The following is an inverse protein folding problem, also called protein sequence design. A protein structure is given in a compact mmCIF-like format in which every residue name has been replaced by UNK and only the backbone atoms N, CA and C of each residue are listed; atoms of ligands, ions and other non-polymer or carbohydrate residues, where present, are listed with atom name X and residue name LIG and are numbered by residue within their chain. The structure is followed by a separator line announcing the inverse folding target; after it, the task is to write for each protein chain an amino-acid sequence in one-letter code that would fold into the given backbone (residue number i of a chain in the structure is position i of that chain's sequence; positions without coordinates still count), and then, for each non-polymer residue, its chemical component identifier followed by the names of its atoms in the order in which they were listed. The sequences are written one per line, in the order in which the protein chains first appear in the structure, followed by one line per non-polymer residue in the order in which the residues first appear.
data_IF_093524507925
#
_entry.id   IF_093524507925
#
_cell.length_a   1.000
_cell.length_b   1.000
_cell.length_c   1.000
_cell.angle_alpha   90.00
_cell.angle_beta   90.00
_cell.angle_gamma   90.00
#
_symmetry.space_group_name_H-M   'P 1'
#
loop_
_entity.id
_entity.type
_entity.pdbx_description
1 polymer ?
#
# COMPACT_ATOMS: atom_id res chain seq x y z
N UNK A 1 -25.23 31.70 40.75
CA UNK A 1 -24.02 31.85 41.48
C UNK A 1 -22.84 30.46 41.50
N UNK A 2 -23.88 30.10 42.53
CA UNK A 2 -22.92 28.38 43.03
C UNK A 2 -22.82 27.27 42.12
N UNK A 3 -24.18 26.95 41.09
CA UNK A 3 -24.02 26.27 40.35
C UNK A 3 -22.55 26.33 38.83
N UNK A 4 -22.88 27.63 38.88
CA UNK A 4 -21.71 28.25 37.71
C UNK A 4 -20.24 28.20 38.55
N UNK A 5 -20.12 28.59 39.72
CA UNK A 5 -18.63 28.15 40.64
C UNK A 5 -18.32 27.17 40.29
N UNK A 6 -19.25 26.09 40.66
CA UNK A 6 -18.83 24.72 40.49
C UNK A 6 -18.42 24.30 39.39
N UNK A 7 -19.08 24.77 38.26
CA UNK A 7 -18.60 24.30 37.00
C UNK A 7 -17.53 24.93 36.70
N UNK A 8 -17.60 26.08 36.87
CA UNK A 8 -15.89 26.90 36.40
C UNK A 8 -14.91 26.12 37.29
N UNK A 9 -15.18 25.88 38.50
CA UNK A 9 -13.77 25.03 38.90
C UNK A 9 -13.88 23.72 38.67
N UNK A 10 -15.19 22.89 38.30
CA UNK A 10 -14.27 21.72 37.65
C UNK A 10 -13.72 21.84 36.23
N UNK A 11 -14.27 23.12 35.28
CA UNK A 11 -13.28 23.08 33.97
C UNK A 11 -11.91 23.34 34.12
N UNK A 12 -11.85 24.31 35.58
CA UNK A 12 -10.35 24.14 35.69
C UNK A 12 -9.38 23.67 36.61
N UNK A 13 -9.75 22.46 36.83
CA UNK A 13 -9.70 21.12 37.43
C UNK A 13 -9.45 20.21 36.55
N UNK A 14 -10.20 19.97 35.62
CA UNK A 14 -9.99 19.03 34.13
C UNK A 14 -8.87 20.36 32.99
N UNK A 15 -8.62 21.51 32.69
CA UNK A 15 -7.62 21.98 32.30
C UNK A 15 -6.11 21.68 33.20
N UNK A 16 -6.61 22.23 34.30
CA UNK A 16 -4.99 21.93 35.30
C UNK A 16 -4.58 20.15 35.09
N UNK A 17 -4.93 19.42 35.16
CA UNK A 17 -4.82 17.79 35.29
C UNK A 17 -4.30 17.95 33.44
N UNK A 18 -5.04 18.33 32.19
CA UNK A 18 -4.22 18.50 30.65
C UNK A 18 -3.01 18.89 30.80
N UNK A 19 -2.70 20.22 31.47
CA UNK A 19 -1.40 20.92 31.34
C UNK A 19 -0.70 20.08 32.51
N UNK A 20 -0.26 19.71 33.33
CA UNK A 20 -0.19 18.69 34.14
C UNK A 20 0.47 17.39 33.22
N UNK A 21 -0.37 16.75 32.88
CA UNK A 21 -0.59 15.55 31.77
C UNK A 21 0.72 15.54 30.71
N UNK A 22 0.38 17.04 30.09
CA UNK A 22 1.09 17.65 28.81
C UNK A 22 2.48 17.79 29.10
N UNK A 23 2.84 18.45 30.37
CA UNK A 23 4.04 18.68 30.91
C UNK A 23 4.81 17.35 31.42
N UNK A 24 4.22 16.41 32.02
CA UNK A 24 4.38 15.33 32.80
C UNK A 24 5.37 14.03 31.16
N UNK A 25 4.30 14.42 29.91
CA UNK A 25 4.63 13.74 28.88
C UNK A 25 6.13 14.07 28.54
N UNK A 26 6.49 15.72 28.23
CA UNK A 26 7.50 15.87 27.83
C UNK A 26 9.09 15.92 28.88
N UNK A 27 8.66 15.23 30.12
CA UNK A 27 9.83 14.76 31.05
C UNK A 27 10.05 12.91 31.21
N UNK A 28 10.44 12.65 30.00
CA UNK A 28 10.72 11.26 29.95
C UNK A 28 11.51 10.20 31.32
N UNK A 29 12.43 10.94 32.03
CA UNK A 29 13.15 10.62 32.65
C UNK A 29 11.92 10.42 34.60
N UNK A 30 11.01 10.93 34.32
CA UNK A 30 10.71 11.27 35.61
C UNK A 30 9.75 10.62 35.92
N UNK A 31 9.04 10.18 37.71
CA UNK A 31 8.20 9.36 37.72
C UNK A 31 6.56 9.50 37.30
N UNK A 32 6.58 11.15 37.29
CA UNK A 32 5.22 11.60 36.82
C UNK A 32 4.99 11.19 35.10
N UNK A 33 6.33 11.19 34.22
CA UNK A 33 6.38 10.48 33.13
C UNK A 33 5.77 9.02 33.22
N UNK A 34 6.36 8.47 34.12
CA UNK A 34 6.14 7.25 34.44
C UNK A 34 4.84 6.17 34.86
N UNK A 35 3.93 7.01 35.27
CA UNK A 35 2.40 6.91 35.91
C UNK A 35 1.85 7.56 34.72
N UNK A 36 2.19 8.66 33.77
CA UNK A 36 0.96 9.21 32.78
C UNK A 36 1.07 8.19 31.42
N UNK A 37 2.14 7.75 31.46
CA UNK A 37 2.83 7.16 29.57
C UNK A 37 1.67 5.73 29.84
N UNK A 38 1.46 4.87 30.07
CA UNK A 38 0.43 3.60 30.13
C UNK A 38 -1.03 4.91 29.80
N UNK A 39 -1.76 5.49 30.17
CA UNK A 39 -2.51 6.50 30.01
C UNK A 39 -2.29 6.88 29.04
N UNK A 40 -1.35 7.79 28.50
CA UNK A 40 -1.06 8.11 27.24
C UNK A 40 -1.36 7.42 25.95
N UNK A 41 -0.66 5.92 26.24
CA UNK A 41 -0.22 4.72 25.45
C UNK A 41 -2.01 4.12 24.94
N UNK A 42 -2.62 4.20 26.03
CA UNK A 42 -4.07 3.41 26.16
C UNK A 42 -4.84 4.39 25.08
N UNK A 43 -4.91 5.75 25.63
CA UNK A 43 -5.83 7.10 24.74
C UNK A 43 -5.38 6.69 23.36
N UNK A 44 -3.95 7.05 23.21
CA UNK A 44 -3.47 6.92 21.61
C UNK A 44 -3.66 5.41 20.94
N UNK A 45 -3.59 4.56 21.14
CA UNK A 45 -4.25 3.23 20.90
C UNK A 45 -5.63 3.24 20.49
N UNK A 46 -6.41 3.52 21.79
CA UNK A 46 -7.95 4.20 21.01
C UNK A 46 -8.29 5.02 20.09
N UNK A 47 -7.80 6.10 20.32
CA UNK A 47 -7.93 7.26 18.96
C UNK A 47 -7.38 6.15 17.63
N UNK A 48 -6.20 5.81 17.66
CA UNK A 48 -5.34 4.82 16.57
C UNK A 48 -6.49 3.83 15.86
N UNK A 49 -7.04 3.20 16.89
CA UNK A 49 -8.53 2.11 16.99
C UNK A 49 -9.89 2.67 15.93
N UNK A 50 -9.95 3.98 16.46
CA UNK A 50 -11.11 5.04 15.85
C UNK A 50 -10.69 5.32 14.99
N UNK A 51 -9.70 5.40 14.17
CA UNK A 51 -9.02 5.81 12.85
C UNK A 51 -9.06 4.96 12.18
N UNK A 52 -8.58 3.62 12.32
CA UNK A 52 -8.74 2.71 11.82
C UNK A 52 -10.20 2.07 11.48
N UNK A 53 -10.53 2.22 12.32
CA UNK A 53 -12.63 1.75 11.97
C UNK A 53 -12.71 2.83 10.71
N UNK A 54 -12.56 3.73 10.81
CA UNK A 54 -13.44 5.38 10.29
C UNK A 54 -12.97 5.00 8.81
N UNK A 55 -11.30 4.49 8.81
CA UNK A 55 -10.11 4.55 7.16
C UNK A 55 -11.33 3.33 7.09
N UNK A 56 -11.26 2.07 7.45
CA UNK A 56 -11.46 0.63 7.09
C UNK A 56 -13.06 0.71 6.35
N UNK A 57 -13.92 1.69 6.89
CA UNK A 57 -15.11 2.06 6.72
C UNK A 57 -15.42 2.92 5.29
N UNK A 58 -14.53 3.87 5.41
CA UNK A 58 -14.39 4.58 4.30
C UNK A 58 -13.87 4.15 3.00
N UNK A 59 -12.71 2.83 2.87
CA UNK A 59 -12.54 1.98 1.67
C UNK A 59 -13.30 1.48 1.47
N UNK A 60 -14.10 0.43 2.63
CA UNK A 60 -15.13 -0.28 1.87
C UNK A 60 -16.26 0.54 1.07
N UNK A 61 -16.88 0.15 -0.10
CA UNK A 61 -17.34 1.02 -0.71
C UNK A 61 -18.90 -0.37 -0.49
N UNK A 62 -19.45 -0.15 1.12
CA UNK A 62 -20.44 -0.58 1.34
C UNK A 62 -22.07 -0.07 1.22
N UNK A 63 -21.82 0.91 1.06
CA UNK A 63 -23.16 2.30 0.54
C UNK A 63 -23.15 1.64 -0.92
N UNK A 64 -24.26 1.09 -1.05
CA UNK A 64 -24.56 1.09 -2.52
C UNK A 64 -24.54 2.20 -3.02
N UNK A 65 -23.95 2.67 -4.45
CA UNK A 65 -23.89 3.94 -5.03
C UNK A 65 -25.39 4.25 -5.44
N UNK A 66 -26.12 5.77 -4.89
CA UNK A 66 -27.10 6.26 -5.07
C UNK A 66 -27.69 5.50 -6.88
N UNK A 67 -29.26 4.71 -6.06
CA UNK A 67 -29.63 4.84 -8.07
C UNK A 67 -30.03 6.28 -8.38
N UNK A 68 -29.09 6.57 -9.53
CA UNK A 68 -28.77 7.56 -10.13
C UNK A 68 -28.02 7.05 -11.66
N UNK A 69 -28.91 6.70 -12.41
CA UNK A 69 -28.91 6.08 -13.95
C UNK A 69 -28.92 7.14 -14.31
N UNK A 70 -27.32 7.56 -14.90
CA UNK A 70 -26.93 7.57 -16.28
C UNK A 70 -25.25 7.18 -16.88
N UNK A 71 -25.49 6.00 -16.48
CA UNK A 71 -23.92 4.53 -16.89
C UNK A 71 -23.87 5.04 -18.49
N UNK A 72 -23.03 5.80 -18.95
CA UNK A 72 -23.90 5.67 -20.67
C UNK A 72 -22.05 4.73 -20.41
N UNK A 73 -22.30 3.54 -20.92
CA UNK A 73 -21.74 2.43 -21.77
C UNK A 73 -21.18 2.48 -23.51
N UNK A 74 -19.71 3.01 -23.52
CA UNK A 74 -19.50 2.75 -24.62
C UNK A 74 -18.82 1.82 -25.18
N UNK A 75 -19.37 0.68 -25.60
CA UNK A 75 -18.73 -0.68 -26.57
C UNK A 75 -18.07 -0.85 -27.52
N UNK A 76 -16.79 -0.89 -27.39
CA UNK A 76 -16.39 -1.11 -29.11
C UNK A 76 -16.57 -2.77 -28.90
N UNK A 77 -17.12 -3.00 -30.50
CA UNK A 77 -17.27 -4.35 -30.71
C UNK A 77 -16.43 -5.55 -30.42
N UNK A 78 -14.50 -4.83 -30.82
CA UNK A 78 -13.68 -5.93 -30.72
C UNK A 78 -13.57 -6.75 -29.12
N UNK A 79 -14.46 -6.24 -27.82
CA UNK A 79 -14.38 -6.97 -26.68
C UNK A 79 -15.91 -7.63 -26.09
N UNK A 80 -16.39 -7.38 -27.13
CA UNK A 80 -18.10 -8.21 -26.50
C UNK A 80 -18.25 -9.34 -26.57
N UNK A 81 -17.32 -10.47 -26.46
CA UNK A 81 -17.18 -11.83 -25.80
C UNK A 81 -16.25 -12.38 -24.76
N UNK A 82 -15.52 -11.58 -24.27
CA UNK A 82 -14.47 -11.87 -22.63
C UNK A 82 -15.32 -11.59 -22.26
N UNK A 83 -15.03 -12.50 -20.88
CA UNK A 83 -15.86 -12.18 -19.07
C UNK A 83 -14.73 -11.17 -18.85
N UNK A 84 -15.37 -10.65 -18.02
CA UNK A 84 -14.66 -9.38 -16.89
C UNK A 84 -14.28 -9.87 -15.67
N UNK A 85 -12.78 -10.05 -15.56
CA UNK A 85 -12.46 -10.59 -14.03
C UNK A 85 -12.46 -8.58 -13.35
N UNK A 86 -12.57 -8.70 -12.03
CA UNK A 86 -12.69 -7.73 -11.06
C UNK A 86 -12.89 -8.24 -9.57
N UNK A 87 -12.00 -6.54 -9.10
CA UNK A 87 -11.88 -6.82 -7.46
C UNK A 87 -12.40 -5.55 -7.04
N UNK A 88 -13.28 -5.65 -5.84
CA UNK A 88 -13.58 -4.64 -5.07
C UNK A 88 -13.23 -4.36 -3.49
N UNK A 89 -13.51 -3.70 -2.87
CA UNK A 89 -13.01 -3.08 -1.69
C UNK A 89 -14.17 -3.50 -0.77
N UNK A 90 -15.32 -4.05 -1.30
CA UNK A 90 -16.69 -4.73 -0.44
C UNK A 90 -16.34 -5.75 0.19
N UNK A 91 -15.33 -6.87 -0.28
CA UNK A 91 -14.76 -8.08 0.64
C UNK A 91 -13.59 -8.34 -0.23
N UNK A 92 -13.50 -9.57 0.01
CA UNK A 92 -12.00 -10.48 0.25
C UNK A 92 -12.55 -11.56 -1.27
N UNK A 93 -13.21 -10.93 -2.40
CA UNK A 93 -13.69 -11.98 -3.29
C UNK A 93 -13.35 -11.43 -4.48
N UNK A 94 -12.59 -12.21 -5.68
CA UNK A 94 -11.92 -11.92 -6.87
C UNK A 94 -13.18 -12.47 -7.49
N UNK A 95 -13.82 -11.96 -8.76
CA UNK A 95 -15.25 -12.49 -9.55
C UNK A 95 -14.77 -12.44 -11.06
N UNK A 96 -15.02 -13.14 -11.29
CA UNK A 96 -15.09 -13.38 -13.20
C UNK A 96 -16.60 -13.00 -13.13
N UNK A 97 -17.11 -12.29 -14.11
CA UNK A 97 -18.35 -12.35 -14.18
C UNK A 97 -18.70 -12.23 -15.98
N UNK A 98 -19.87 -12.63 -16.65
CA UNK A 98 -20.15 -12.45 -18.48
C UNK A 98 -20.71 -10.94 -18.04
N UNK A 99 -21.01 -10.27 -19.58
CA UNK A 99 -21.52 -9.17 -19.82
C UNK A 99 -22.67 -8.73 -18.86
N UNK A 100 -23.60 -9.64 -18.78
CA UNK A 100 -24.95 -9.44 -18.32
C UNK A 100 -24.79 -9.46 -16.45
N UNK A 101 -23.60 -9.31 -15.75
CA UNK A 101 -23.38 -9.19 -14.43
C UNK A 101 -23.55 -10.75 -14.11
N UNK A 102 -23.74 -12.11 -14.58
CA UNK A 102 -23.85 -12.86 -13.93
C UNK A 102 -22.28 -13.70 -13.66
N UNK A 103 -22.56 -14.05 -12.23
CA UNK A 103 -21.10 -14.65 -11.76
C UNK A 103 -21.01 -15.77 -12.91
N UNK A 104 -19.41 -16.09 -13.16
CA UNK A 104 -18.96 -17.11 -14.07
C UNK A 104 -18.17 -17.74 -13.14
N UNK A 105 -17.32 -17.20 -12.19
CA UNK A 105 -16.72 -17.71 -11.25
C UNK A 105 -16.20 -16.62 -10.12
N UNK A 106 -15.60 -17.34 -9.39
CA UNK A 106 -15.13 -16.75 -7.76
C UNK A 106 -13.87 -17.64 -7.34
N UNK A 107 -12.95 -16.32 -6.56
CA UNK A 107 -12.20 -16.86 -6.01
C UNK A 107 -12.17 -15.75 -4.60
N UNK A 108 -12.86 -16.52 -3.40
CA UNK A 108 -13.17 -16.13 -2.03
C UNK A 108 -11.78 -15.94 -1.59
N UNK A 109 -11.42 -15.59 -1.22
CA UNK A 109 -10.07 -15.40 0.33
C UNK A 109 -10.15 -14.93 1.63
N UNK A 110 -9.44 -15.70 2.61
CA UNK A 110 -9.98 -15.28 4.01
C UNK A 110 -8.22 -15.33 4.40
N UNK A 111 -7.59 -14.26 5.14
CA UNK A 111 -6.14 -14.06 5.04
C UNK A 111 -6.22 -14.71 6.40
N UNK A 112 -6.82 -15.34 7.10
CA UNK A 112 -6.40 -16.02 8.57
C UNK A 112 -6.09 -17.42 8.16
N UNK A 113 -6.93 -17.80 7.25
CA UNK A 113 -6.55 -19.45 6.74
C UNK A 113 -5.48 -19.39 5.62
N UNK A 114 -5.36 -18.11 4.61
CA UNK A 114 -3.93 -17.83 3.74
C UNK A 114 -2.36 -17.90 4.57
N UNK A 115 -2.97 -17.39 5.55
CA UNK A 115 -1.29 -16.80 6.80
C UNK A 115 -1.69 -17.81 8.07
N UNK A 116 -1.04 -18.18 8.61
CA UNK A 116 -0.77 -19.00 9.48
C UNK A 116 -0.22 -17.95 11.05
N UNK A 117 0.76 -17.38 10.37
CA UNK A 117 1.58 -16.37 11.11
C UNK A 117 1.34 -15.05 10.33
N UNK A 118 0.92 -13.78 11.54
CA UNK A 118 0.25 -12.56 10.89
C UNK A 118 1.21 -11.60 11.34
N UNK A 119 2.44 -11.92 12.10
CA UNK A 119 3.16 -10.95 12.42
C UNK A 119 3.69 -9.87 11.58
N UNK A 120 3.57 -9.88 10.09
CA UNK A 120 4.23 -8.98 9.30
C UNK A 120 3.14 -7.86 9.40
N UNK A 121 1.87 -8.30 9.37
CA UNK A 121 0.91 -7.11 9.95
C UNK A 121 1.30 -6.20 11.42
N UNK A 122 1.93 -5.23 10.87
CA UNK A 122 1.82 -4.06 12.00
C UNK A 122 0.55 -3.69 13.14
N UNK A 123 -0.33 -4.48 13.72
CA UNK A 123 -1.55 -4.23 14.24
C UNK A 123 -1.86 -5.28 15.36
N UNK A 124 -2.38 -4.93 16.60
CA UNK A 124 -2.76 -6.23 17.17
C UNK A 124 -3.28 -7.44 16.28
N UNK A 125 -3.09 -8.74 17.42
CA UNK A 125 -2.76 -9.97 16.36
C UNK A 125 -4.50 -10.53 15.66
N UNK A 126 -5.52 -9.96 15.73
CA UNK A 126 -6.17 -10.37 15.53
C UNK A 126 -6.87 -9.45 14.76
N UNK A 127 -6.57 -9.13 13.52
CA UNK A 127 -7.53 -7.73 12.53
C UNK A 127 -8.77 -9.18 11.82
N UNK A 128 -10.05 -8.80 11.93
CA UNK A 128 -11.28 -9.51 11.12
C UNK A 128 -11.09 -9.54 9.87
N UNK A 129 -11.05 -10.04 8.95
CA UNK A 129 -10.64 -10.77 7.99
C UNK A 129 -11.69 -9.38 6.93
N UNK A 130 -12.54 -8.51 7.45
CA UNK A 130 -13.20 -7.50 7.00
C UNK A 130 -12.19 -5.98 7.19
N UNK A 131 -11.24 -6.35 7.48
CA UNK A 131 -9.78 -5.51 7.37
C UNK A 131 -8.98 -5.24 6.45
N UNK A 132 -9.07 -6.69 5.76
CA UNK A 132 -8.71 -6.75 4.32
C UNK A 132 -9.32 -6.99 3.24
N UNK A 133 -8.54 -6.71 2.10
CA UNK A 133 -9.20 -6.40 0.48
C UNK A 133 -8.46 -6.57 -0.30
N UNK A 134 -9.15 -7.37 -1.66
CA UNK A 134 -8.23 -7.91 -2.61
C UNK A 134 -7.49 -6.25 -3.55
N UNK A 135 -6.61 -6.25 -4.28
CA UNK A 135 -6.51 -5.18 -5.13
C UNK A 135 -5.48 -5.91 -6.13
N UNK A 136 -5.59 -5.60 -7.19
CA UNK A 136 -4.43 -5.75 -8.50
C UNK A 136 -4.61 -7.37 -8.88
N UNK A 137 -4.17 -8.00 -10.13
CA UNK A 137 -4.23 -9.09 -10.29
C UNK A 137 -3.30 -9.66 -11.80
N UNK A 138 -3.26 -10.63 -11.81
CA UNK A 138 -3.05 -11.53 -12.37
C UNK A 138 -3.29 -12.68 -12.97
N UNK A 139 -4.22 -13.18 -14.49
CA UNK A 139 -4.97 -14.41 -14.34
C UNK A 139 -3.78 -15.32 -15.85
N UNK A 140 -3.53 -15.99 -14.99
CA UNK A 140 -2.68 -17.27 -15.75
C UNK A 140 -3.80 -18.11 -16.78
N UNK A 141 -2.90 -18.23 -18.19
CA UNK A 141 -4.04 -18.82 -19.14
C UNK A 141 -4.40 -20.31 -18.45
N UNK A 142 -4.06 -21.16 -17.14
CA UNK A 142 -4.73 -21.93 -16.68
C UNK A 142 -5.75 -22.15 -15.34
N UNK A 143 -6.33 -21.00 -15.58
CA UNK A 143 -7.26 -19.82 -14.59
C UNK A 143 -6.46 -19.94 -13.08
N UNK A 144 -5.59 -19.98 -12.78
CA UNK A 144 -4.95 -19.66 -11.47
C UNK A 144 -5.03 -17.89 -11.52
N UNK A 145 -4.80 -17.43 -10.50
CA UNK A 145 -5.04 -15.95 -10.04
C UNK A 145 -4.18 -15.68 -8.79
N UNK A 146 -3.11 -14.94 -9.07
CA UNK A 146 -2.34 -14.05 -8.08
C UNK A 146 -2.80 -12.34 -8.18
N UNK A 147 -2.90 -12.25 -6.95
CA UNK A 147 -3.37 -10.93 -6.36
C UNK A 147 -2.82 -10.41 -5.42
N UNK A 148 -2.87 -8.84 -5.40
CA UNK A 148 -2.07 -8.38 -4.00
C UNK A 148 -3.63 -8.14 -2.73
N UNK A 149 -2.86 -8.76 -1.22
CA UNK A 149 -3.91 -8.70 -0.34
C UNK A 149 -3.00 -6.99 0.21
N UNK A 150 -4.35 -6.54 0.70
CA UNK A 150 -4.26 -4.91 1.32
C UNK A 150 -4.60 -5.17 2.62
N UNK A 151 -4.58 -4.57 3.49
CA UNK A 151 -4.78 -4.10 4.46
C UNK A 151 -5.42 -2.74 4.97
N UNK A 152 -6.73 -2.50 5.31
CA UNK A 152 -6.81 -0.90 5.24
C UNK A 152 -6.82 -0.47 6.85
N UNK A 153 -6.54 1.02 7.05
CA UNK A 153 -5.89 1.51 8.00
C UNK A 153 -4.69 1.32 8.63
N UNK A 154 -3.77 0.52 8.17
CA UNK A 154 -2.36 -0.01 8.40
C UNK A 154 -1.23 0.81 7.69
N UNK A 155 -0.29 1.07 8.59
CA UNK A 155 1.01 1.25 7.82
C UNK A 155 1.45 -0.19 7.76
N UNK A 156 3.13 0.01 7.54
CA UNK A 156 3.31 -0.46 6.39
C UNK A 156 1.82 -0.79 5.69
N UNK A 157 1.50 -0.44 4.71
CA UNK A 157 -0.12 -0.54 3.40
C UNK A 157 0.68 -2.19 2.56
N UNK A 158 -0.28 -2.69 2.65
CA UNK A 158 0.03 -4.46 2.20
C UNK A 158 0.24 -5.19 3.10
N UNK A 159 -0.61 -6.50 2.73
CA UNK A 159 -0.18 -8.03 3.78
C UNK A 159 0.03 -9.02 2.67
N UNK A 160 0.74 -8.26 1.46
CA UNK A 160 1.60 -9.56 0.81
C UNK A 160 0.62 -10.10 -0.66
N UNK A 161 1.14 -11.10 -1.48
CA UNK A 161 0.72 -11.84 -2.55
C UNK A 161 -0.16 -13.07 -2.44
N UNK A 162 -0.84 -13.25 -2.79
CA UNK A 162 -1.51 -14.99 -3.03
C UNK A 162 -2.10 -15.17 -4.01
N UNK A 163 -1.29 -16.40 -4.29
CA UNK A 163 -1.75 -17.08 -5.61
C UNK A 163 -2.52 -18.09 -5.72
N UNK A 164 -4.32 -18.21 -5.82
CA UNK A 164 -4.92 -19.11 -5.54
C UNK A 164 -5.21 -20.08 -7.20
N UNK A 165 -5.41 -21.59 -7.20
CA UNK A 165 -5.58 -22.22 -8.42
C UNK A 165 -7.04 -21.80 -9.10
N UNK A 166 -7.37 -22.79 -9.76
CA UNK A 166 -8.95 -21.93 -10.34
C UNK A 166 -9.85 -22.16 -9.38
N UNK A 167 -9.91 -22.86 -8.49
CA UNK A 167 -10.81 -23.69 -7.77
C UNK A 167 -10.75 -22.98 -6.47
N UNK A 168 -9.83 -21.80 -6.22
CA UNK A 168 -9.64 -20.93 -4.83
C UNK A 168 -8.93 -21.69 -3.93
N UNK A 169 -8.27 -22.82 -3.95
CA UNK A 169 -6.99 -23.26 -3.55
C UNK A 169 -5.94 -22.32 -3.10
N UNK A 170 -5.23 -21.60 -1.99
CA UNK A 170 -4.13 -21.54 -2.19
C UNK A 170 -3.07 -22.25 -2.57
N UNK A 171 -2.30 -21.82 -3.72
CA UNK A 171 -1.17 -22.25 -3.85
C UNK A 171 -0.13 -22.00 -2.78
N UNK A 172 0.28 -21.07 -3.30
CA UNK A 172 1.36 -19.93 -2.65
C UNK A 172 1.09 -18.49 -1.72
N UNK A 173 1.72 -18.02 -1.16
CA UNK A 173 1.63 -17.01 -0.29
C UNK A 173 2.98 -16.16 -0.20
N UNK A 174 3.16 -14.82 -0.53
CA UNK A 174 4.47 -14.05 -0.57
C UNK A 174 4.33 -13.24 1.08
N UNK A 175 4.76 -13.21 2.08
CA UNK A 175 4.55 -12.03 3.06
C UNK A 175 5.59 -11.12 3.27
N UNK A 176 4.74 -10.06 2.34
CA UNK A 176 5.47 -8.23 2.36
C UNK A 176 4.63 -7.63 2.57
N UNK A 177 5.03 -6.25 2.35
CA UNK A 177 4.33 -5.09 2.60
C UNK A 177 3.69 -4.72 0.88
N UNK A 178 3.30 -5.61 -0.04
CA UNK A 178 3.31 -4.83 -0.98
C UNK A 178 2.02 -3.82 -1.29
N UNK A 179 2.04 -2.98 -1.98
CA UNK A 179 1.17 -2.22 -1.90
C UNK A 179 1.18 -1.57 -3.66
N UNK A 180 0.00 -0.93 -3.55
CA UNK A 180 -0.51 -0.36 -4.85
C UNK A 180 -0.74 -1.57 -6.48
N UNK A 181 0.54 -1.98 -6.62
CA UNK A 181 0.86 -2.48 -7.83
C UNK A 181 1.49 -3.76 -7.88
N UNK A 182 1.60 -4.63 -9.20
CA UNK A 182 2.73 -5.75 -9.33
C UNK A 182 1.72 -5.88 -10.81
N UNK A 183 3.67 -6.53 -11.32
CA UNK A 183 3.29 -7.20 -12.86
C UNK A 183 3.68 -8.32 -12.67
N UNK A 184 3.22 -9.70 -13.26
CA UNK A 184 4.11 -10.94 -13.52
C UNK A 184 4.00 -10.86 -15.28
N UNK A 185 5.33 -11.49 -15.56
CA UNK A 185 5.69 -11.76 -16.67
C UNK A 185 5.49 -12.93 -17.15
N UNK A 186 5.34 -13.24 -18.49
CA UNK A 186 5.64 -14.33 -18.78
C UNK A 186 6.30 -15.59 -18.60
N UNK A 187 7.60 -15.23 -17.93
CA UNK A 187 8.49 -15.81 -17.41
C UNK A 187 8.93 -16.75 -16.16
N UNK A 188 7.57 -15.99 -15.59
CA UNK A 188 7.33 -16.28 -14.05
C UNK A 188 7.92 -15.44 -12.87
N UNK A 189 8.10 -14.32 -13.66
CA UNK A 189 8.77 -12.89 -12.64
C UNK A 189 7.77 -12.04 -12.37
N UNK A 190 7.59 -11.93 -10.88
CA UNK A 190 6.78 -10.65 -10.51
C UNK A 190 7.64 -9.46 -10.10
N UNK A 191 7.19 -8.34 -10.55
CA UNK A 191 7.49 -7.03 -9.90
C UNK A 191 6.50 -6.33 -9.17
N UNK A 192 7.05 -6.18 -7.98
CA UNK A 192 6.08 -5.76 -6.90
C UNK A 192 6.40 -4.34 -6.31
N UNK A 193 5.40 -3.72 -6.30
CA UNK A 193 6.16 -2.58 -5.00
C UNK A 193 5.91 -2.82 -3.90
N UNK A 194 6.75 -2.66 -2.63
CA UNK A 194 6.82 -3.55 -1.66
C UNK A 194 7.31 -2.28 -1.07
N UNK A 195 6.42 -1.57 0.13
CA UNK A 195 7.48 -0.97 1.27
C UNK A 195 7.98 -1.60 2.10
N UNK A 196 9.27 -0.87 2.57
CA UNK A 196 10.23 -1.26 3.77
C UNK A 196 10.42 -0.34 4.84
N UNK A 197 9.93 -0.40 6.00
CA UNK A 197 10.58 0.99 7.45
C UNK A 197 12.09 0.65 6.73
N UNK A 198 12.42 2.07 6.48
CA UNK A 198 13.91 2.30 6.51
C UNK A 198 14.54 3.21 7.93
N UNK A 199 15.43 2.71 8.32
CA UNK A 199 15.78 3.34 9.57
C UNK A 199 17.49 4.12 9.66
N UNK A 200 18.20 4.25 8.33
CA UNK A 200 19.78 4.58 8.15
C UNK A 200 19.01 5.71 6.84
N UNK A 201 19.86 6.70 6.87
CA UNK A 201 20.14 7.71 5.78
C UNK A 201 20.46 6.71 4.36
N UNK A 202 19.79 7.41 3.35
CA UNK A 202 20.32 6.63 2.15
C UNK A 202 21.50 7.63 1.46
N UNK A 203 22.39 7.23 1.77
CA UNK A 203 23.91 7.63 1.08
C UNK A 203 24.61 8.94 1.78
N UNK A 204 24.46 10.07 1.04
CA UNK A 204 24.86 11.59 1.66
C UNK A 204 23.46 12.28 1.75
N UNK A 205 22.42 11.84 1.17
CA UNK A 205 21.65 12.50 1.61
C UNK A 205 20.92 12.94 2.52
N UNK A 206 20.62 13.52 2.76
CA UNK A 206 20.15 14.39 4.06
C UNK A 206 18.81 13.93 4.03
N UNK A 207 18.04 13.23 5.16
CA UNK A 207 17.26 12.84 5.24
C UNK A 207 16.28 13.59 6.68
N UNK A 208 15.25 14.42 6.95
CA UNK A 208 15.12 15.30 7.89
C UNK A 208 13.85 14.46 8.66
N UNK A 209 13.55 13.27 8.59
CA UNK A 209 13.20 12.49 9.08
C UNK A 209 13.40 10.70 8.98
N UNK A 210 14.01 10.35 9.95
CA UNK A 210 14.08 8.84 10.25
C UNK A 210 13.12 8.29 11.60
N UNK A 211 12.52 6.69 10.98
CA UNK A 211 12.68 6.10 9.99
C UNK A 211 11.26 6.31 8.94
N UNK A 212 11.39 5.79 7.45
CA UNK A 212 10.50 6.30 7.18
C UNK A 212 9.86 4.89 6.08
N UNK A 213 8.75 5.43 5.68
CA UNK A 213 8.60 4.22 4.04
C UNK A 213 8.87 4.29 3.37
N UNK A 214 9.78 3.53 2.57
CA UNK A 214 10.59 3.53 1.39
C UNK A 214 9.96 2.36 0.50
N UNK A 215 9.59 2.98 -0.51
CA UNK A 215 9.36 2.06 -1.89
C UNK A 215 10.50 1.26 -2.99
N UNK A 216 10.61 -0.30 -2.51
CA UNK A 216 11.15 -1.20 -3.02
C UNK A 216 10.39 -2.19 -3.93
N UNK A 217 11.24 -2.16 -5.17
CA UNK A 217 10.85 -2.92 -5.56
C UNK A 217 11.16 -4.44 -5.68
N UNK A 218 10.35 -5.57 -5.12
CA UNK A 218 10.64 -7.08 -4.98
C UNK A 218 10.38 -7.57 -6.31
N UNK A 219 11.79 -8.39 -6.51
CA UNK A 219 11.47 -9.38 -7.80
C UNK A 219 11.26 -10.86 -7.14
N UNK A 220 9.97 -11.39 -7.59
CA UNK A 220 9.31 -12.58 -6.91
C UNK A 220 9.17 -13.22 -7.76
N UNK A 221 9.19 -14.95 -7.37
CA UNK A 221 9.43 -16.09 -8.55
C UNK A 221 7.67 -16.45 -7.93
N UNK A 222 6.83 -16.34 -9.47
CA UNK A 222 5.64 -16.68 -9.56
C UNK A 222 5.38 -18.31 -10.10
N UNK A 223 6.58 -18.69 -9.12
CA UNK A 223 6.08 -20.76 -9.30
C UNK A 223 5.77 -20.89 -7.92
N UNK A 224 6.74 -19.99 -6.72
CA UNK A 224 6.72 -20.83 -5.04
C UNK A 224 6.47 -19.29 -4.03
N UNK A 225 6.49 -18.00 -4.99
CA UNK A 225 6.31 -16.77 -4.15
C UNK A 225 7.77 -16.64 -3.51
N UNK A 226 8.87 -17.39 -3.90
CA UNK A 226 9.99 -16.87 -3.24
C UNK A 226 10.36 -15.56 -3.53
N UNK A 227 11.05 -14.46 -2.81
CA UNK A 227 11.39 -13.33 -2.97
C UNK A 227 12.92 -13.68 -3.72
N UNK A 228 13.37 -13.06 -4.65
CA UNK A 228 14.59 -13.25 -5.30
C UNK A 228 15.63 -11.94 -4.91
N UNK A 229 15.06 -10.73 -4.71
CA UNK A 229 15.98 -9.58 -4.68
C UNK A 229 14.53 -8.50 -4.38
N UNK A 230 15.27 -7.58 -3.48
CA UNK A 230 14.81 -6.17 -3.65
C UNK A 230 15.77 -5.39 -4.12
N UNK A 231 15.05 -4.23 -4.65
CA UNK A 231 15.91 -2.86 -5.07
C UNK A 231 15.28 -1.78 -4.22
N UNK A 232 15.75 -1.12 -3.95
CA UNK A 232 15.35 0.27 -3.48
C UNK A 232 15.75 1.31 -4.38
N UNK A 233 13.89 2.11 -4.19
CA UNK A 233 13.85 3.03 -5.65
C UNK A 233 14.78 3.98 -5.06
N UNK A 234 15.06 5.16 -4.07
CA UNK A 234 15.45 5.82 -3.58
C UNK A 234 17.04 5.93 -3.94
N UNK A 235 17.67 3.83 -3.50
CA UNK A 235 18.84 4.33 -3.60
C UNK A 235 18.82 4.13 -5.60
N UNK A 236 18.47 3.97 -6.32
CA UNK A 236 18.55 3.18 -7.60
C UNK A 236 17.95 4.98 -7.98
N UNK A 237 17.49 5.84 -7.49
CA UNK A 237 17.24 6.99 -8.12
C UNK A 237 18.42 8.28 -7.79
N UNK A 238 19.02 8.24 -6.55
CA UNK A 238 20.44 8.53 -5.71
C UNK A 238 21.68 8.33 -6.89
N UNK A 239 21.62 7.15 -6.88
CA UNK A 239 22.93 6.40 -7.77
C UNK A 239 22.80 6.73 -9.03
N UNK A 240 21.58 7.51 -9.57
CA UNK A 240 21.94 7.94 -11.01
C UNK A 240 22.11 9.34 -11.02
N UNK A 241 22.13 9.59 -12.85
CA UNK A 241 21.88 11.03 -13.10
C UNK A 241 20.73 12.31 -12.46
N UNK A 242 19.62 11.18 -12.10
CA UNK A 242 18.46 11.77 -11.75
C UNK A 242 18.38 11.69 -10.49
N UNK A 243 19.47 11.90 -9.58
CA UNK A 243 19.41 12.08 -8.10
C UNK A 243 18.95 13.82 -7.53
N UNK A 244 18.99 14.44 -8.21
CA UNK A 244 18.82 15.98 -8.01
C UNK A 244 16.85 15.47 -8.00
N UNK A 245 16.55 14.57 -8.34
CA UNK A 245 14.93 14.64 -8.41
C UNK A 245 14.52 14.47 -6.97
N UNK A 246 15.29 13.77 -5.78
CA UNK A 246 15.03 13.68 -4.49
C UNK A 246 14.84 14.95 -3.90
N UNK A 247 14.86 16.05 -4.48
CA UNK A 247 15.15 17.32 -3.47
C UNK A 247 13.78 17.51 -3.62
N UNK A 248 13.20 17.45 -4.71
CA UNK A 248 11.18 17.31 -4.73
C UNK A 248 10.56 16.70 -3.77
N UNK A 249 11.06 15.53 -2.89
CA UNK A 249 10.41 14.74 -1.56
C UNK A 249 10.06 15.46 -0.96
N UNK A 250 8.79 15.51 -0.54
CA UNK A 250 8.26 15.71 0.66
C UNK A 250 8.25 14.85 1.98
N UNK A 251 8.61 14.92 3.00
CA UNK A 251 8.95 14.12 3.89
C UNK A 251 7.69 14.65 5.00
N UNK A 252 7.17 13.52 5.66
CA UNK A 252 6.55 13.59 7.48
C UNK A 252 6.98 12.81 8.06
N UNK A 253 7.05 12.59 9.35
CA UNK A 253 7.32 11.49 10.24
C UNK A 253 6.45 10.09 10.04
N UNK A 254 5.22 9.86 9.28
CA UNK A 254 4.16 8.54 9.16
C UNK A 254 4.36 8.89 7.53
N UNK A 255 5.00 9.26 6.99
CA UNK A 255 5.41 9.19 5.19
C UNK A 255 5.54 8.28 4.53
N UNK A 256 5.27 8.15 3.30
CA UNK A 256 6.09 6.89 2.11
C UNK A 256 6.21 8.46 0.88
N UNK A 257 7.74 8.80 0.76
CA UNK A 257 7.86 10.05 0.32
C UNK A 257 7.39 9.53 -0.97
N UNK A 258 8.00 8.43 -1.44
CA UNK A 258 7.94 8.51 -3.18
C UNK A 258 6.70 7.99 -3.48
N UNK A 259 5.85 7.40 -2.99
CA UNK A 259 4.29 6.78 -3.23
C UNK A 259 4.35 6.19 -4.71
N UNK A 260 4.84 4.97 -5.06
CA UNK A 260 5.22 4.71 -6.65
C UNK A 260 3.58 4.16 -6.46
N UNK A 261 2.72 4.20 -7.61
CA UNK A 261 1.81 4.31 -7.89
C UNK A 261 1.58 2.88 -9.07
N UNK A 262 2.29 2.72 -9.85
CA UNK A 262 2.11 1.52 -10.54
C UNK A 262 3.50 1.15 -11.56
N UNK A 263 3.32 -0.06 -11.40
CA UNK A 263 4.88 -0.76 -12.36
C UNK A 263 4.72 -1.34 -13.35
N UNK A 264 4.86 -1.18 -14.73
CA UNK A 264 4.58 -1.41 -15.95
C UNK A 264 6.21 -2.46 -16.12
N UNK A 265 6.03 -3.64 -16.92
CA UNK A 265 6.86 -4.37 -17.46
C UNK A 265 7.24 -3.85 -19.10
N UNK A 266 8.23 -2.93 -19.98
CA UNK A 266 8.72 -2.91 -20.96
C UNK A 266 8.57 -4.14 -21.38
N UNK A 267 7.14 -4.44 -22.68
CA UNK A 267 7.38 -5.66 -23.24
C UNK A 267 7.99 -5.36 -24.43
N UNK A 268 8.21 -4.12 -25.48
CA UNK A 268 8.95 -4.59 -26.40
C UNK A 268 10.26 -3.24 -26.14
N UNK A 269 11.64 -3.32 -26.84
CA UNK A 269 11.86 -2.01 -27.10
C UNK A 269 11.50 -1.11 -28.19
N UNK A 270 12.27 -0.22 -28.13
CA UNK A 270 11.40 1.11 -29.20
C UNK A 270 13.17 1.00 -30.08
N UNK A 271 12.89 0.70 -31.38
CA UNK A 271 14.26 1.11 -32.14
C UNK A 271 14.77 2.53 -32.27
N UNK A 272 14.09 3.57 -32.31
CA UNK A 272 14.50 4.85 -32.50
C UNK A 272 14.85 5.36 -30.64
N UNK A 273 14.19 4.82 -29.52
CA UNK A 273 14.29 5.03 -27.94
C UNK A 273 15.24 4.11 -27.46
N UNK A 274 16.90 4.55 -27.19
CA UNK A 274 17.73 3.36 -26.93
C UNK A 274 17.66 3.20 -25.53
N UNK A 275 17.15 4.12 -24.52
CA UNK A 275 16.84 3.83 -23.46
C UNK A 275 15.67 2.94 -22.78
N UNK A 276 14.85 2.45 -23.59
CA UNK A 276 13.81 1.93 -23.41
C UNK A 276 13.61 0.51 -23.70
N UNK A 277 14.36 -0.46 -23.17
CA UNK A 277 15.02 -1.72 -23.53
C UNK A 277 13.45 -2.75 -22.46
N UNK A 278 13.44 -4.13 -23.62
CA UNK A 278 12.67 -4.77 -23.02
C UNK A 278 12.91 -5.49 -21.87
N UNK A 279 12.19 -5.98 -20.80
CA UNK A 279 12.39 -6.26 -19.21
C UNK A 279 12.78 -5.03 -18.22
N UNK A 280 12.88 -3.98 -19.18
CA UNK A 280 13.33 -2.61 -17.77
C UNK A 280 11.55 -2.67 -17.75
N UNK A 281 11.81 -1.64 -16.09
CA UNK A 281 10.56 -1.45 -15.64
C UNK A 281 10.11 0.10 -15.17
N UNK A 282 8.92 0.39 -16.26
CA UNK A 282 8.64 1.94 -16.22
C UNK A 282 7.76 2.25 -14.62
N UNK A 283 8.13 2.53 -13.96
CA UNK A 283 7.28 3.00 -12.89
C UNK A 283 6.79 4.51 -12.36
N UNK A 284 5.43 4.63 -12.02
CA UNK A 284 4.90 6.09 -11.71
C UNK A 284 4.99 6.43 -10.07
N UNK A 285 5.77 7.15 -10.28
CA UNK A 285 6.29 7.47 -8.42
C UNK A 285 5.84 8.93 -8.43
N UNK A 286 4.51 8.95 -7.38
CA UNK A 286 3.32 10.07 -7.51
C UNK A 286 3.62 11.09 -7.00
N UNK A 287 4.77 11.25 -6.07
CA UNK A 287 4.54 11.97 -5.30
C UNK A 287 6.68 13.20 -5.35
N UNK A 288 7.48 12.28 -6.51
CA UNK A 288 8.15 13.00 -7.09
C UNK A 288 7.41 13.65 -8.65
N UNK A 289 6.07 13.21 -8.81
CA UNK A 289 4.86 13.67 -10.00
C UNK A 289 6.38 13.22 -11.48
N UNK A 290 6.67 11.92 -11.06
CA UNK A 290 7.48 11.53 -12.01
C UNK A 290 7.04 9.80 -12.47
N UNK A 291 7.55 9.56 -14.40
CA UNK A 291 7.76 8.34 -14.34
C UNK A 291 9.13 8.38 -14.46
N UNK A 292 9.98 6.91 -14.08
CA UNK A 292 11.54 6.46 -13.98
C UNK A 292 11.62 5.27 -14.99
N UNK A 293 11.80 4.55 -15.59
CA UNK A 293 13.17 3.67 -16.03
C UNK A 293 14.29 3.03 -15.34
N UNK A 294 13.61 2.25 -14.76
CA UNK A 294 14.63 1.38 -13.74
C UNK A 294 15.12 -0.02 -14.56
N UNK A 295 16.20 -0.27 -15.02
CA UNK A 295 16.46 -1.64 -14.90
C UNK A 295 16.93 -2.84 -13.90
N UNK A 296 16.08 -3.59 -14.04
CA UNK A 296 15.86 -4.63 -12.75
C UNK A 296 17.95 -5.28 -12.44
N UNK A 297 18.32 -5.63 -13.63
CA UNK A 297 19.43 -6.08 -13.76
C UNK A 297 20.77 -5.37 -13.04
N UNK A 298 20.82 -4.14 -13.32
CA UNK A 298 22.11 -3.20 -13.48
C UNK A 298 21.40 -2.44 -11.82
N UNK A 299 19.86 -2.35 -11.57
CA UNK A 299 19.68 -2.14 -10.42
C UNK A 299 19.73 0.05 -10.48
N UNK A 300 19.68 0.18 -11.99
CA UNK A 300 19.93 1.69 -12.42
C UNK A 300 18.81 2.60 -12.75
N UNK A 301 18.20 3.50 -12.55
CA UNK A 301 17.35 4.25 -13.09
C UNK A 301 18.16 5.11 -14.38
N UNK A 302 17.96 4.18 -15.53
CA UNK A 302 18.20 4.51 -17.39
C UNK A 302 17.49 5.81 -17.59
N UNK A 303 16.24 6.47 -17.10
CA UNK A 303 15.08 7.17 -17.76
C UNK A 303 14.33 7.72 -16.70
N UNK A 304 14.20 9.21 -16.63
CA UNK A 304 13.37 9.60 -15.96
C UNK A 304 12.72 10.92 -16.47
N UNK A 305 11.05 11.10 -16.34
CA UNK A 305 10.63 12.04 -16.63
C UNK A 305 9.72 12.86 -15.39
N UNK A 306 9.83 14.37 -15.01
CA UNK A 306 8.47 14.86 -14.24
C UNK A 306 7.64 15.00 -15.30
N UNK A 307 6.40 14.87 -15.03
CA UNK A 307 4.91 14.82 -15.45
C UNK A 307 4.17 16.00 -14.70
N UNK A 308 3.95 17.52 -16.23
CA UNK A 308 3.24 18.62 -15.91
C UNK A 308 1.95 18.18 -14.73
N UNK A 309 2.39 17.36 -14.03
CA UNK A 309 0.77 17.09 -13.07
C UNK A 309 0.93 17.00 -12.03
N UNK A 310 -0.06 17.90 -11.21
CA UNK A 310 -0.01 18.04 -9.54
C UNK A 310 -1.24 16.86 -9.40
N UNK A 311 -0.36 15.93 -8.92
CA UNK A 311 -0.98 14.95 -7.78
C UNK A 311 -1.48 13.61 -8.92
N UNK A 312 -0.48 12.18 -9.10
CA UNK A 312 -1.19 11.36 -9.83
C UNK A 312 -1.79 10.23 -8.42
#
# INVERSE_FOLDING_TARGET
MIKDFKALLTVFLIFLVFVVGAVAQSQEDTWLHAAVKPFVQVAGAVGYFINFQQHADAIRWTNPAPEQTDLRSSYSAAHDKAPILYLTTQDTTARLIDRTGQVLHTWPFQFDKAWSNQNHVLYPSDLPNEAFYLRDFHLDDNGDLTTLVSVAGVTPWGAGLVKMDKDANVIWTYTGHINNDFEQTANGTIYAVEHIIRSDAPGDYAMPYLPFLEDNISIINANDGSLEKRISLIDAILNSPYRDMLHQLQFSPDDDPTHSNSIEVIEKSHPDVWWLQKGMLLISVRDLNALVVLDPQTEQIVYAVSLPLRHQ
#
